data_IF_584195159550
#
_entry.id   IF_584195159550
#
_cell.length_a   1.000
_cell.length_b   1.000
_cell.length_c   1.000
_cell.angle_alpha   90.00
_cell.angle_beta   90.00
_cell.angle_gamma   90.00
#
_symmetry.space_group_name_H-M   'P 1'
#
loop_
_entity.id
_entity.type
_entity.pdbx_description
1 polymer ?
#
# COMPACT_ATOMS: atom_id res chain seq x y z
N UNK A 1 24.74 -67.06 -19.30
CA UNK A 1 23.38 -67.29 -18.98
C UNK A 1 23.74 -65.99 -18.33
N UNK A 2 23.61 -64.73 -18.65
CA UNK A 2 23.44 -63.48 -18.16
C UNK A 2 22.08 -63.11 -17.55
N UNK A 3 22.33 -62.33 -15.85
CA UNK A 3 20.95 -61.68 -15.41
C UNK A 3 21.11 -60.00 -15.44
N UNK A 4 20.70 -59.73 -15.95
CA UNK A 4 20.74 -58.17 -16.34
C UNK A 4 19.78 -57.79 -14.74
N UNK A 5 20.38 -56.94 -14.04
CA UNK A 5 19.48 -56.46 -12.90
C UNK A 5 19.10 -55.08 -13.37
N UNK A 6 17.77 -54.63 -13.69
CA UNK A 6 17.25 -53.12 -13.55
C UNK A 6 16.68 -52.71 -12.32
N UNK A 7 17.60 -51.98 -12.24
CA UNK A 7 17.70 -50.68 -11.56
C UNK A 7 16.92 -49.94 -11.60
N UNK A 8 15.49 -50.05 -10.76
CA UNK A 8 14.46 -48.90 -10.99
C UNK A 8 14.95 -47.55 -10.31
N UNK A 9 15.16 -46.47 -10.57
CA UNK A 9 15.33 -45.34 -10.30
C UNK A 9 14.00 -44.60 -9.66
N UNK A 10 13.56 -44.70 -8.28
CA UNK A 10 12.84 -43.67 -7.74
C UNK A 10 13.16 -42.01 -8.09
N UNK A 11 12.44 -41.44 -9.19
CA UNK A 11 12.81 -39.86 -9.13
C UNK A 11 11.48 -39.46 -7.87
N UNK A 12 11.90 -39.05 -6.47
CA UNK A 12 11.24 -38.89 -5.96
C UNK A 12 11.40 -36.80 -6.32
N UNK A 13 9.69 -36.96 -7.08
CA UNK A 13 9.58 -34.87 -7.34
C UNK A 13 9.58 -34.37 -6.21
N UNK A 14 10.10 -34.00 -5.20
CA UNK A 14 9.62 -32.70 -4.29
C UNK A 14 8.92 -31.59 -5.00
N UNK A 15 7.62 -31.66 -4.55
CA UNK A 15 6.89 -30.40 -5.07
C UNK A 15 6.81 -29.75 -3.69
N UNK A 16 7.70 -28.89 -3.58
CA UNK A 16 7.68 -27.78 -2.41
C UNK A 16 6.01 -26.61 -2.47
N UNK A 17 5.18 -27.24 -2.14
CA UNK A 17 3.74 -26.33 -1.81
C UNK A 17 4.82 -25.11 -0.98
N UNK A 18 4.79 -24.11 -1.80
CA UNK A 18 4.68 -22.80 -1.76
C UNK A 18 3.36 -22.46 -1.05
N UNK A 19 2.78 -22.56 0.38
CA UNK A 19 1.61 -22.11 0.94
C UNK A 19 2.15 -20.60 0.56
N UNK A 20 0.91 -20.24 -0.56
CA UNK A 20 0.52 -18.78 -0.93
C UNK A 20 -0.50 -18.16 0.37
N UNK A 21 0.24 -17.34 1.11
CA UNK A 21 -0.81 -16.68 2.70
C UNK A 21 -1.75 -15.65 1.34
N UNK A 22 -2.59 -15.89 1.48
CA UNK A 22 -3.64 -15.47 0.93
C UNK A 22 -3.71 -13.74 1.58
N UNK A 23 -3.36 -12.97 1.17
CA UNK A 23 -3.90 -11.68 2.31
C UNK A 23 -5.77 -11.53 2.16
N UNK A 24 -6.38 -11.40 2.99
CA UNK A 24 -7.50 -11.26 3.08
C UNK A 24 -7.90 -10.09 2.67
N UNK A 25 -8.14 -9.56 1.79
CA UNK A 25 -9.16 -8.09 1.53
C UNK A 25 -10.44 -7.84 1.76
N UNK A 26 -11.21 -7.01 1.89
CA UNK A 26 -12.21 -6.71 1.70
C UNK A 26 -12.31 -4.83 1.05
N UNK A 27 -13.15 -4.83 0.05
CA UNK A 27 -13.32 -3.64 -0.69
C UNK A 27 -14.81 -3.09 -0.45
N UNK A 28 -15.11 -1.95 0.12
CA UNK A 28 -16.67 -1.84 -0.24
C UNK A 28 -16.78 -0.25 -0.25
N UNK A 29 -17.38 0.16 -1.77
CA UNK A 29 -18.16 1.21 -1.82
C UNK A 29 -18.65 1.87 -0.63
N UNK A 30 -18.66 2.89 -0.02
CA UNK A 30 -19.32 3.11 0.61
C UNK A 30 -20.33 4.17 0.58
N UNK A 31 -20.06 5.68 -0.31
CA UNK A 31 -20.98 6.73 -1.22
C UNK A 31 -20.30 6.91 -1.68
N UNK A 32 -21.47 7.80 -2.64
CA UNK A 32 -20.99 8.71 -4.01
C UNK A 32 -20.41 10.18 -3.54
N UNK A 33 -19.44 10.38 -4.36
CA UNK A 33 -18.86 11.42 -3.84
C UNK A 33 -19.73 12.90 -4.38
N UNK A 34 -19.84 14.24 -3.35
CA UNK A 34 -20.46 15.29 -4.08
C UNK A 34 -19.94 15.51 -5.51
N UNK A 35 -20.88 16.27 -6.16
CA UNK A 35 -20.71 16.84 -7.77
C UNK A 35 -19.67 17.70 -7.76
N UNK A 36 -19.48 18.60 -6.41
CA UNK A 36 -18.16 19.24 -6.98
C UNK A 36 -16.97 18.53 -6.61
N UNK A 37 -17.26 17.20 -6.17
CA UNK A 37 -15.78 16.27 -5.93
C UNK A 37 -15.88 15.17 -7.17
N UNK A 38 -16.71 15.54 -8.27
CA UNK A 38 -16.42 14.24 -9.37
C UNK A 38 -15.40 13.70 -9.91
N UNK A 39 -14.19 14.76 -9.86
CA UNK A 39 -13.02 14.63 -10.67
C UNK A 39 -11.71 14.69 -8.97
N UNK A 40 -12.12 14.07 -8.08
CA UNK A 40 -11.65 13.64 -7.05
C UNK A 40 -10.16 13.07 -7.77
N UNK A 41 -9.14 13.80 -7.37
CA UNK A 41 -7.91 13.14 -7.50
C UNK A 41 -7.26 12.73 -6.31
N UNK A 42 -6.03 13.21 -6.08
CA UNK A 42 -5.35 13.43 -4.45
C UNK A 42 -6.19 12.89 -3.40
N UNK A 43 -5.91 12.06 -2.43
CA UNK A 43 -6.35 12.20 -1.05
C UNK A 43 -5.42 11.86 -0.03
N UNK A 44 -5.74 12.34 1.50
CA UNK A 44 -5.01 12.20 2.43
C UNK A 44 -6.06 12.15 3.70
N UNK A 45 -6.12 10.95 4.90
CA UNK A 45 -6.90 11.44 5.58
C UNK A 45 -6.02 12.20 7.06
N UNK A 46 -6.71 12.74 7.59
CA UNK A 46 -6.30 13.79 8.95
C UNK A 46 -7.11 14.39 9.26
N UNK A 47 -6.60 14.26 11.14
CA UNK A 47 -8.02 14.70 11.82
C UNK A 47 -9.50 14.34 10.94
N UNK A 48 -9.20 12.54 11.63
CA UNK A 48 -10.46 12.44 11.08
C UNK A 48 -11.35 12.91 9.81
N UNK A 49 -10.84 13.39 8.91
CA UNK A 49 -11.21 13.66 7.57
C UNK A 49 -10.61 12.91 6.63
N UNK A 50 -11.37 12.91 5.84
CA UNK A 50 -10.34 13.26 4.02
C UNK A 50 -10.66 14.20 3.26
N UNK A 51 -9.51 14.01 3.17
CA UNK A 51 -9.06 15.60 2.51
C UNK A 51 -8.45 15.24 0.97
N UNK A 52 -9.13 15.36 0.34
CA UNK A 52 -8.65 15.70 -1.45
C UNK A 52 -8.93 17.10 -2.13
N UNK A 53 -8.55 16.49 -3.52
CA UNK A 53 -8.49 17.93 -3.93
C UNK A 53 -9.24 17.37 -5.80
N UNK A 54 -9.48 18.38 -6.53
CA UNK A 54 -9.97 17.53 -7.98
C UNK A 54 -9.04 18.15 -8.78
N UNK A 55 -8.61 16.86 -10.34
CA UNK A 55 -7.80 17.03 -10.76
C UNK A 55 -7.62 18.33 -11.66
N UNK A 56 -6.76 18.60 -12.68
CA UNK A 56 -6.87 19.70 -13.73
C UNK A 56 -7.87 20.53 -13.59
N UNK A 57 -7.50 21.96 -13.99
CA UNK A 57 -8.09 22.84 -14.45
C UNK A 57 -9.08 23.47 -13.45
N UNK A 58 -9.43 22.80 -12.47
CA UNK A 58 -9.53 23.16 -11.31
C UNK A 58 -9.34 24.31 -10.09
N UNK A 59 -10.36 24.54 -8.68
CA UNK A 59 -9.80 25.65 -8.18
C UNK A 59 -8.32 25.26 -7.49
N UNK A 60 -7.59 25.86 -7.16
CA UNK A 60 -6.24 25.56 -5.94
C UNK A 60 -6.84 25.70 -4.69
N UNK A 61 -7.72 24.34 -4.49
CA UNK A 61 -8.58 24.01 -3.26
C UNK A 61 -8.35 23.00 -2.90
N UNK A 62 -8.18 22.48 -1.27
CA UNK A 62 -8.15 21.37 -0.88
C UNK A 62 -10.12 20.96 0.03
N UNK A 63 -10.76 20.32 -0.18
CA UNK A 63 -12.00 19.84 0.31
C UNK A 63 -12.03 19.08 1.96
N UNK A 64 -12.18 19.32 2.75
CA UNK A 64 -12.60 18.02 3.97
C UNK A 64 -13.72 17.41 3.62
N UNK A 65 -13.55 16.40 3.36
CA UNK A 65 -14.70 15.47 3.52
C UNK A 65 -15.03 14.72 5.11
N UNK A 66 -16.30 14.97 5.31
CA UNK A 66 -16.62 14.20 6.19
C UNK A 66 -17.63 12.49 6.17
N UNK A 67 -16.78 11.33 6.79
CA UNK A 67 -17.51 10.38 6.27
C UNK A 67 -18.60 9.91 6.92
N UNK A 68 -19.00 10.79 8.08
CA UNK A 68 -19.99 10.22 8.50
C UNK A 68 -21.50 10.84 8.09
N UNK A 69 -21.08 12.78 7.30
CA UNK A 69 -22.78 12.95 7.12
C UNK A 69 -21.84 12.87 5.45
N UNK A 70 -20.90 12.56 5.06
CA UNK A 70 -20.88 12.14 3.67
C UNK A 70 -20.86 13.60 3.05
N UNK A 71 -20.63 14.67 3.68
CA UNK A 71 -20.66 16.00 2.92
C UNK A 71 -19.05 16.99 2.68
N UNK A 72 -19.09 18.12 2.60
CA UNK A 72 -18.24 19.18 2.29
C UNK A 72 -18.00 19.76 3.86
N UNK A 73 -17.26 19.37 4.61
CA UNK A 73 -17.35 20.35 5.86
C UNK A 73 -16.51 21.96 6.08
N UNK A 74 -15.46 21.49 5.00
CA UNK A 74 -14.68 22.57 4.73
C UNK A 74 -14.17 22.89 3.29
N UNK A 75 -14.01 24.18 2.73
CA UNK A 75 -13.23 24.48 1.92
C UNK A 75 -11.73 25.54 1.93
N UNK A 76 -10.81 24.79 1.71
CA UNK A 76 -9.09 25.52 1.89
C UNK A 76 -8.91 26.21 0.35
N UNK A 77 -8.16 27.76 0.37
CA UNK A 77 -7.68 28.06 -0.69
C UNK A 77 -6.35 28.27 -0.39
N UNK A 78 -5.27 27.26 -1.41
CA UNK A 78 -3.79 27.29 -1.53
C UNK A 78 -3.65 28.57 -2.61
N UNK A 79 -2.96 29.80 -1.25
CA UNK A 79 -2.38 30.72 -2.13
C UNK A 79 -0.68 30.70 -2.62
N UNK A 80 -0.97 30.91 -3.77
CA UNK A 80 0.47 30.82 -4.38
C UNK A 80 0.63 29.60 -5.21
N UNK A 81 -0.69 28.62 -5.29
CA UNK A 81 -0.35 27.60 -6.13
C UNK A 81 -1.61 27.77 -7.28
N UNK A 82 -1.64 27.35 -8.45
CA UNK A 82 -2.72 27.11 -9.51
C UNK A 82 -2.54 25.92 -9.37
N UNK A 83 -3.80 25.27 -9.30
CA UNK A 83 -4.26 23.93 -10.14
C UNK A 83 -4.23 23.77 -11.78
N UNK A 84 -2.85 23.40 -12.47
CA UNK A 84 -2.23 22.81 -13.85
C UNK A 84 -2.89 21.62 -13.94
N UNK A 85 -2.56 20.32 -13.28
CA UNK A 85 -2.76 19.25 -13.54
C UNK A 85 -2.32 18.34 -11.84
N UNK A 86 -3.17 18.51 -10.57
CA UNK A 86 -2.94 18.44 -9.24
C UNK A 86 -3.31 16.94 -9.77
N UNK A 87 -2.53 15.73 -9.30
CA UNK A 87 -2.56 14.69 -9.31
C UNK A 87 -2.88 14.03 -7.56
N UNK A 88 -1.62 13.55 -6.93
CA UNK A 88 -1.18 13.07 -6.15
C UNK A 88 -1.21 13.70 -4.56
N UNK A 89 -1.55 13.86 -3.63
CA UNK A 89 -1.09 14.32 -2.32
C UNK A 89 -0.32 13.11 -1.47
N UNK A 90 0.25 13.87 -0.50
CA UNK A 90 1.22 13.21 0.82
C UNK A 90 1.37 13.63 1.78
N UNK A 91 1.58 12.96 3.29
CA UNK A 91 1.70 14.36 4.11
C UNK A 91 2.75 13.84 5.78
N UNK A 92 3.24 14.39 6.10
CA UNK A 92 3.85 13.97 7.38
C UNK A 92 3.22 14.46 8.63
N UNK A 93 4.18 14.89 9.39
CA UNK A 93 3.88 15.07 10.84
C UNK A 93 3.44 16.86 10.90
N UNK A 94 4.27 17.30 9.96
CA UNK A 94 4.20 18.84 9.97
C UNK A 94 3.49 19.43 8.96
N UNK A 95 3.31 18.73 7.61
CA UNK A 95 3.39 19.33 6.42
C UNK A 95 2.11 18.49 5.53
N UNK A 96 1.32 18.77 4.51
CA UNK A 96 1.30 18.40 3.70
C UNK A 96 1.44 18.93 1.79
N UNK A 97 1.92 18.11 0.50
CA UNK A 97 2.39 18.23 -0.10
C UNK A 97 1.72 17.50 -1.14
N UNK A 98 0.90 18.81 -2.37
CA UNK A 98 0.27 18.85 -3.08
C UNK A 98 0.76 18.28 -4.68
N UNK A 99 1.03 17.50 -5.56
CA UNK A 99 1.46 17.20 -6.29
C UNK A 99 0.83 17.60 -8.00
N UNK A 100 1.65 18.62 -7.63
CA UNK A 100 1.20 19.71 -9.49
C UNK A 100 2.08 19.41 -10.57
N UNK A 101 2.09 18.22 -10.81
CA UNK A 101 2.87 17.26 -12.07
C UNK A 101 2.08 16.34 -12.92
N UNK A 102 0.85 16.46 -12.98
CA UNK A 102 0.22 15.52 -14.16
C UNK A 102 1.04 16.04 -15.67
N UNK A 103 1.17 14.88 -16.13
CA UNK A 103 1.65 15.49 -17.95
C UNK A 103 1.78 14.73 -19.03
N UNK A 104 0.14 14.00 -18.67
CA UNK A 104 -0.05 13.52 -19.41
C UNK A 104 0.22 13.34 -21.24
N UNK A 105 0.60 14.71 -21.95
CA UNK A 105 0.93 15.14 -23.09
C UNK A 105 2.46 15.04 -23.13
N UNK A 106 3.08 14.75 -22.04
CA UNK A 106 4.61 15.11 -21.74
C UNK A 106 5.35 16.04 -22.16
N UNK A 107 4.50 17.53 -22.34
CA UNK A 107 5.16 18.47 -22.66
C UNK A 107 4.89 19.87 -21.93
N UNK A 108 4.89 19.64 -20.35
CA UNK A 108 5.18 20.30 -19.64
C UNK A 108 6.70 20.51 -18.58
N UNK A 109 6.75 21.78 -18.28
CA UNK A 109 8.25 22.51 -18.26
C UNK A 109 7.90 22.90 -16.73
N UNK A 110 6.87 23.01 -16.13
CA UNK A 110 6.45 23.56 -15.01
C UNK A 110 6.31 23.05 -13.52
N UNK A 111 6.86 21.53 -13.58
CA UNK A 111 6.25 20.18 -12.52
C UNK A 111 6.73 21.03 -11.09
N UNK A 112 5.68 20.78 -10.04
CA UNK A 112 6.14 20.87 -8.91
C UNK A 112 5.41 20.12 -7.70
N UNK A 113 5.78 20.55 -6.97
CA UNK A 113 4.72 20.45 -5.46
C UNK A 113 4.56 21.21 -4.43
N UNK A 114 3.41 21.58 -4.10
CA UNK A 114 3.28 22.57 -3.35
C UNK A 114 3.41 21.86 -2.02
N UNK A 115 3.91 23.22 -0.80
CA UNK A 115 4.15 22.39 0.55
C UNK A 115 3.38 23.50 1.02
N UNK A 116 2.31 23.10 2.20
CA UNK A 116 1.72 23.57 3.47
C UNK A 116 1.69 23.00 4.82
N UNK A 117 1.84 23.98 5.73
CA UNK A 117 1.97 23.99 6.83
C UNK A 117 1.16 23.18 7.65
N UNK A 118 0.83 22.05 7.91
CA UNK A 118 -0.62 21.76 9.34
C UNK A 118 -0.88 22.81 10.09
N UNK A 119 0.11 23.34 10.67
CA UNK A 119 -0.52 24.25 11.73
C UNK A 119 -1.17 25.57 11.24
N UNK A 120 -1.01 25.96 9.74
CA UNK A 120 -1.57 27.07 9.30
C UNK A 120 -2.71 26.37 8.31
N UNK A 121 -2.93 25.11 7.95
CA UNK A 121 -3.82 24.11 7.37
C UNK A 121 -5.16 24.59 8.66
N UNK A 122 -4.79 24.16 10.05
CA UNK A 122 -5.64 23.82 10.86
C UNK A 122 -6.02 24.89 11.37
N UNK A 123 -5.42 26.06 11.50
CA UNK A 123 -6.06 27.70 11.67
C UNK A 123 -6.62 28.44 10.65
N UNK A 124 -6.61 27.99 8.96
CA UNK A 124 -7.27 28.71 8.06
C UNK A 124 -7.73 28.57 7.17
N UNK A 125 -8.87 28.82 6.89
CA UNK A 125 -9.41 28.36 5.14
C UNK A 125 -8.74 29.05 4.27
N UNK A 126 -7.71 29.91 4.28
CA UNK A 126 -7.00 30.25 3.28
C UNK A 126 -5.18 30.17 3.74
N UNK A 127 -4.09 29.42 2.98
CA UNK A 127 -3.11 28.61 3.45
C UNK A 127 -2.35 29.26 2.01
N UNK A 128 -0.93 29.29 2.27
CA UNK A 128 -0.23 30.11 1.72
C UNK A 128 1.04 28.35 1.42
N UNK A 129 1.46 28.25 0.45
CA UNK A 129 2.51 27.28 -0.03
C UNK A 129 3.89 27.72 -0.62
N UNK A 130 4.77 26.99 -0.12
CA UNK A 130 6.08 26.77 -0.53
C UNK A 130 5.81 26.07 -1.56
N UNK A 131 6.94 25.84 -2.47
CA UNK A 131 6.98 25.72 -3.86
C UNK A 131 8.59 24.70 -4.00
N UNK A 132 8.19 23.37 -4.25
CA UNK A 132 9.27 23.04 -4.76
C UNK A 132 8.99 22.15 -6.38
N UNK A 133 10.18 22.78 -7.40
CA UNK A 133 9.98 22.98 -8.91
C UNK A 133 10.84 21.48 -8.89
N UNK A 134 10.27 20.61 -10.02
CA UNK A 134 11.20 19.42 -10.38
C UNK A 134 11.46 19.43 -11.96
N UNK A 135 12.15 18.93 -12.57
CA UNK A 135 12.62 18.06 -13.91
C UNK A 135 13.21 16.79 -14.01
N UNK A 136 12.84 16.03 -14.65
CA UNK A 136 13.55 15.26 -14.97
C UNK A 136 14.61 15.17 -15.67
N UNK A 137 15.40 14.71 -15.38
CA UNK A 137 17.34 14.80 -15.59
C UNK A 137 17.65 14.25 -17.35
N UNK A 138 16.44 13.12 -17.50
CA UNK A 138 16.68 12.37 -18.74
C UNK A 138 15.42 12.82 -19.90
N UNK A 139 14.34 13.46 -20.03
CA UNK A 139 13.56 14.40 -20.47
C UNK A 139 13.97 15.27 -21.60
N UNK A 140 14.22 15.01 -22.34
CA UNK A 140 15.02 15.76 -23.82
C UNK A 140 14.00 16.47 -24.65
N UNK A 141 13.23 16.01 -24.90
CA UNK A 141 11.91 15.99 -25.86
C UNK A 141 10.55 16.02 -25.15
N UNK A 142 10.14 17.23 -25.22
CA UNK A 142 8.88 18.05 -24.91
C UNK A 142 7.82 18.27 -25.94
N UNK A 143 7.35 17.93 -26.98
CA UNK A 143 6.76 17.77 -28.17
C UNK A 143 5.70 16.72 -27.56
N UNK A 144 4.00 17.53 -27.25
CA UNK A 144 3.28 16.69 -26.89
C UNK A 144 2.41 15.83 -27.67
N UNK A 145 2.29 14.72 -26.90
CA UNK A 145 2.17 13.30 -27.30
C UNK A 145 1.06 12.77 -25.99
N UNK A 146 -0.36 13.31 -26.22
CA UNK A 146 -1.60 12.76 -25.41
C UNK A 146 -1.41 11.43 -25.24
N UNK A 147 -1.49 11.12 -23.78
CA UNK A 147 -1.90 9.56 -23.24
C UNK A 147 -0.45 8.47 -24.00
N UNK A 148 0.66 9.01 -24.49
CA UNK A 148 1.82 8.43 -25.13
C UNK A 148 3.32 8.88 -24.59
N UNK A 149 3.38 9.04 -23.47
CA UNK A 149 4.71 9.83 -22.63
C UNK A 149 4.52 8.87 -21.67
N UNK A 150 6.03 9.28 -21.19
CA UNK A 150 6.75 8.28 -19.77
C UNK A 150 6.74 9.36 -18.75
N UNK A 151 6.39 10.43 -18.83
CA UNK A 151 6.78 11.83 -18.06
C UNK A 151 5.56 12.22 -17.59
N UNK A 152 4.82 11.05 -17.03
CA UNK A 152 3.37 11.80 -16.27
C UNK A 152 3.88 10.78 -14.99
N UNK A 153 3.48 11.88 -13.79
CA UNK A 153 3.51 11.29 -12.58
C UNK A 153 2.29 11.75 -11.94
N UNK A 154 1.87 11.03 -11.41
CA UNK A 154 0.46 10.32 -10.71
C UNK A 154 0.31 10.07 -8.79
N UNK A 155 1.73 9.90 -8.43
CA UNK A 155 1.50 9.27 -7.10
C UNK A 155 2.40 9.74 -6.26
N UNK A 156 2.06 10.16 -5.29
CA UNK A 156 3.41 11.01 -3.86
C UNK A 156 2.85 10.00 -2.75
N UNK A 157 4.49 10.35 -2.36
CA UNK A 157 4.33 9.53 -0.53
C UNK A 157 5.55 10.57 -0.23
N UNK A 158 5.24 10.69 1.47
CA UNK A 158 6.27 11.43 2.08
C UNK A 158 7.13 9.79 2.42
N UNK A 159 8.41 10.12 2.28
CA UNK A 159 9.25 8.88 2.61
C UNK A 159 10.13 8.93 4.12
N UNK A 160 10.85 9.63 3.96
CA UNK A 160 11.05 10.13 5.11
C UNK A 160 11.19 11.38 5.74
N UNK A 161 12.18 11.83 6.85
CA UNK A 161 11.74 13.48 7.21
C UNK A 161 12.55 14.73 6.31
N UNK A 162 13.08 14.45 4.98
CA UNK A 162 13.78 14.94 4.27
C UNK A 162 13.19 14.66 2.28
N UNK A 163 12.72 13.69 2.49
CA UNK A 163 12.54 12.60 1.15
C UNK A 163 10.68 13.02 0.77
N UNK A 164 10.58 13.06 -0.15
CA UNK A 164 9.40 12.48 -1.09
C UNK A 164 9.78 11.46 -2.25
N UNK A 165 8.88 10.87 -2.49
CA UNK A 165 9.17 9.85 -3.57
C UNK A 165 7.78 9.55 -4.29
N UNK A 166 7.54 10.61 -5.62
CA UNK A 166 6.61 10.35 -6.84
C UNK A 166 6.94 9.17 -7.47
N UNK A 167 5.94 8.32 -8.18
CA UNK A 167 5.92 7.57 -9.65
C UNK A 167 5.24 8.27 -10.37
N UNK A 168 5.79 7.62 -11.48
CA UNK A 168 5.43 7.80 -12.83
C UNK A 168 3.73 6.92 -13.41
N UNK A 169 3.06 7.83 -13.99
CA UNK A 169 1.91 7.10 -14.80
C UNK A 169 2.50 6.56 -15.85
N UNK A 170 3.22 5.47 -16.57
CA UNK A 170 3.59 5.55 -17.97
C UNK A 170 2.42 4.66 -19.05
N UNK A 171 2.46 5.74 -19.91
CA UNK A 171 1.12 5.54 -20.82
C UNK A 171 1.77 4.47 -21.84
N UNK A 172 2.91 4.33 -21.87
CA UNK A 172 3.94 3.34 -23.09
C UNK A 172 3.70 1.91 -22.97
N UNK A 173 4.38 2.16 -21.62
CA UNK A 173 4.71 0.11 -20.87
C UNK A 173 3.77 0.03 -20.48
N UNK A 174 3.19 0.74 -19.34
CA UNK A 174 2.21 0.15 -18.18
C UNK A 174 3.41 0.20 -16.92
N UNK A 175 4.09 1.07 -16.77
CA UNK A 175 5.06 0.54 -15.62
C UNK A 175 5.13 1.69 -15.01
N UNK A 176 5.59 1.57 -14.16
CA UNK A 176 6.11 2.77 -12.91
C UNK A 176 7.49 2.72 -12.37
N UNK A 177 8.06 4.25 -12.30
CA UNK A 177 9.29 4.31 -12.33
C UNK A 177 9.74 5.19 -10.86
N UNK A 178 10.19 5.45 -9.94
CA UNK A 178 10.23 6.11 -8.51
C UNK A 178 11.48 7.44 -8.82
N UNK A 179 10.75 7.76 -8.20
CA UNK A 179 11.84 9.34 -8.39
C UNK A 179 11.91 10.00 -6.42
N UNK A 180 12.85 10.45 -6.29
CA UNK A 180 13.36 11.17 -5.32
C UNK A 180 13.14 12.73 -5.52
N UNK A 181 12.47 12.82 -4.27
CA UNK A 181 12.23 14.81 -4.30
C UNK A 181 12.54 15.13 -2.88
N UNK A 182 13.57 16.34 -2.92
CA UNK A 182 13.57 16.81 -1.37
C UNK A 182 12.31 18.10 -0.84
N UNK A 183 12.45 17.31 0.42
CA UNK A 183 10.95 18.25 0.83
C UNK A 183 11.15 19.88 1.51
N UNK A 184 12.40 20.11 1.39
CA UNK A 184 12.68 21.36 1.23
C UNK A 184 12.24 22.27 0.02
N UNK A 185 11.93 23.72 0.04
CA UNK A 185 11.32 24.37 -1.18
C UNK A 185 13.32 24.66 -1.87
N UNK A 186 12.82 24.94 -3.22
CA UNK A 186 13.92 24.95 -3.73
C UNK A 186 13.33 24.32 -5.61
N UNK A 187 14.58 23.94 -6.70
CA UNK A 187 14.46 23.47 -7.78
C UNK A 187 15.09 22.60 -7.91
N UNK A 188 15.01 21.38 -8.60
CA UNK A 188 15.52 20.34 -8.69
C UNK A 188 15.61 19.27 -9.87
N UNK A 189 16.51 18.56 -10.33
CA UNK A 189 17.03 17.38 -11.09
C UNK A 189 16.41 16.18 -10.39
N UNK A 190 15.27 15.49 -10.94
CA UNK A 190 15.51 14.29 -10.51
C UNK A 190 15.97 13.48 -11.57
N UNK A 191 16.17 12.17 -11.41
CA UNK A 191 16.54 10.36 -12.00
C UNK A 191 15.95 9.74 -11.38
N UNK A 192 15.10 8.96 -12.28
CA UNK A 192 14.60 7.41 -11.66
C UNK A 192 15.14 6.53 -11.38
N UNK A 193 15.06 6.14 -9.99
CA UNK A 193 15.59 4.72 -9.39
C UNK A 193 15.67 3.64 -9.96
N UNK A 194 16.71 2.93 -9.69
CA UNK A 194 17.06 1.36 -9.88
C UNK A 194 15.70 0.74 -10.21
N UNK A 195 15.05 0.35 -9.78
CA UNK A 195 13.85 -0.66 -9.83
C UNK A 195 12.49 -0.15 -10.66
N UNK A 196 12.34 -0.34 -11.65
CA UNK A 196 10.80 -0.59 -12.40
C UNK A 196 9.87 -1.13 -11.94
N UNK A 197 8.72 -1.08 -11.82
CA UNK A 197 7.32 -1.84 -11.59
C UNK A 197 6.70 -2.28 -12.88
N UNK A 198 6.26 -2.93 -13.16
CA UNK A 198 5.27 -3.61 -14.10
C UNK A 198 4.09 -3.54 -13.59
N UNK A 199 3.13 -2.52 -13.51
CA UNK A 199 2.30 -2.21 -12.93
C UNK A 199 0.87 -2.44 -13.55
N UNK A 200 1.06 -3.42 -14.90
CA UNK A 200 -0.20 -4.15 -15.40
C UNK A 200 -1.27 -3.18 -16.28
N UNK A 201 -0.73 -1.91 -15.69
CA UNK A 201 -1.74 -0.52 -15.89
C UNK A 201 -0.74 0.56 -15.32
N UNK A 202 -2.27 1.71 -15.04
CA UNK A 202 -2.15 3.02 -14.96
C UNK A 202 -1.83 2.92 -13.60
N UNK A 203 -0.66 3.37 -12.71
CA UNK A 203 -0.51 4.26 -11.26
C UNK A 203 -1.04 5.27 -11.29
N UNK A 204 -1.96 5.70 -10.34
CA UNK A 204 -2.92 6.78 -10.02
C UNK A 204 -3.04 7.55 -8.72
N UNK A 205 -2.37 6.65 -7.70
CA UNK A 205 -2.02 7.04 -6.66
C UNK A 205 -1.10 6.37 -5.47
N UNK A 206 -0.99 6.64 -4.15
CA UNK A 206 -0.01 5.96 -3.67
C UNK A 206 -0.08 6.30 -2.16
N UNK A 207 -0.16 5.65 -0.98
CA UNK A 207 0.36 5.60 0.59
C UNK A 207 1.41 5.14 0.32
N UNK A 208 2.18 5.48 1.94
CA UNK A 208 3.27 5.09 2.54
C UNK A 208 2.70 4.66 4.03
N UNK A 209 2.80 3.59 4.72
CA UNK A 209 2.93 3.73 6.58
C UNK A 209 4.77 3.46 6.57
N UNK A 210 5.26 4.24 7.38
CA UNK A 210 6.57 4.38 7.88
C UNK A 210 6.73 3.32 9.22
N UNK A 211 5.44 3.10 10.03
CA UNK A 211 5.20 2.15 11.10
C UNK A 211 5.84 1.23 10.64
N UNK A 212 4.81 0.62 9.51
CA UNK A 212 4.61 -0.94 8.81
C UNK A 212 5.69 -1.13 8.09
N UNK A 213 5.80 0.13 7.13
CA UNK A 213 7.18 0.06 6.24
C UNK A 213 6.52 -0.80 5.10
N UNK A 214 5.23 -0.39 4.89
CA UNK A 214 4.24 -0.90 3.87
C UNK A 214 3.84 0.32 2.78
N UNK A 215 3.95 0.06 1.37
CA UNK A 215 3.61 1.08 0.27
C UNK A 215 2.32 0.23 -0.37
N UNK A 216 0.94 0.97 -0.54
CA UNK A 216 0.14 0.47 -1.69
C UNK A 216 0.18 1.50 -2.44
N UNK A 217 0.39 1.27 -3.68
CA UNK A 217 -0.09 1.66 -4.77
C UNK A 217 -1.63 1.57 -5.33
N UNK A 218 -2.12 2.64 -5.96
CA UNK A 218 -3.42 2.17 -6.92
C UNK A 218 -3.70 2.54 -8.22
N UNK A 219 -4.70 1.75 -8.77
CA UNK A 219 -4.62 2.55 -10.31
C UNK A 219 -5.46 1.49 -11.31
N UNK A 220 -5.40 1.76 -12.66
CA UNK A 220 -6.76 0.63 -13.17
C UNK A 220 -5.82 0.55 -14.83
N UNK A 221 -6.39 -0.94 -14.79
CA UNK A 221 -5.88 -0.91 -16.56
C UNK A 221 -6.41 -0.66 -17.44
N UNK A 222 -5.66 -0.23 -18.49
CA UNK A 222 -6.09 0.72 -19.89
C UNK A 222 -5.89 -0.15 -21.00
N UNK A 223 -7.14 0.32 -22.05
CA UNK A 223 -8.22 0.89 -21.46
C UNK A 223 -9.47 0.00 -20.94
N UNK A 224 -9.23 -0.84 -20.52
CA UNK A 224 -10.65 -1.46 -19.38
C UNK A 224 -10.75 -1.52 -18.53
N UNK A 225 -10.51 -0.32 -17.88
CA UNK A 225 -10.91 0.47 -16.20
C UNK A 225 -10.77 -0.50 -15.38
N UNK A 226 -9.93 -1.83 -15.44
CA UNK A 226 -10.34 -2.20 -14.14
C UNK A 226 -9.41 -2.57 -13.21
N UNK A 227 -9.56 -1.99 -11.46
CA UNK A 227 -9.32 -0.99 -10.85
C UNK A 227 -8.08 -2.34 -10.01
N UNK A 228 -6.90 -2.11 -9.25
CA UNK A 228 -6.08 -3.02 -8.73
C UNK A 228 -5.32 -1.97 -7.69
N UNK A 229 -4.75 -2.64 -6.69
CA UNK A 229 -3.75 -2.54 -5.78
C UNK A 229 -2.58 -2.87 -5.83
N UNK A 230 -1.26 -2.48 -5.75
CA UNK A 230 0.01 -3.26 -5.67
C UNK A 230 0.00 -2.99 -4.04
N UNK A 231 0.34 -4.01 -3.60
CA UNK A 231 1.08 -4.14 -1.79
C UNK A 231 2.54 -3.89 -1.96
N UNK A 232 3.35 -3.30 -1.25
CA UNK A 232 4.86 -3.38 -1.49
C UNK A 232 5.07 -3.40 0.01
N UNK A 233 6.32 -4.40 0.19
CA UNK A 233 6.37 -5.01 1.36
C UNK A 233 8.29 -5.31 1.75
N UNK A 234 8.50 -5.56 2.49
CA UNK A 234 10.14 -5.59 2.75
C UNK A 234 11.26 -4.51 2.05
N UNK A 235 10.63 -3.42 2.41
CA UNK A 235 11.42 -1.91 1.61
C UNK A 235 12.60 -1.76 2.45
N UNK A 236 13.43 -1.55 1.80
CA UNK A 236 15.04 -1.56 2.73
C UNK A 236 15.61 -0.39 2.40
N UNK A 237 15.02 0.27 1.78
CA UNK A 237 15.78 1.58 1.84
C UNK A 237 14.87 2.69 0.13
N UNK A 238 15.14 3.92 -0.14
CA UNK A 238 13.90 5.04 -0.98
C UNK A 238 14.02 4.31 -2.06
N UNK A 239 14.75 2.84 -2.62
CA UNK A 239 14.16 2.36 -4.05
C UNK A 239 13.17 1.37 -3.43
N UNK A 240 11.72 2.62 -3.31
CA UNK A 240 10.74 1.48 -2.77
C UNK A 240 10.10 0.36 -3.73
N UNK A 241 10.25 0.80 -4.91
CA UNK A 241 9.78 -0.82 -5.85
C UNK A 241 10.72 -1.96 -5.51
N UNK A 242 12.15 -1.65 -4.93
CA UNK A 242 12.92 -3.37 -4.91
C UNK A 242 12.43 -4.05 -3.89
N UNK A 243 11.24 -4.44 -2.75
CA UNK A 243 10.76 -4.77 -1.94
C UNK A 243 9.92 -6.48 -2.41
N UNK A 244 8.93 -6.66 -1.57
CA UNK A 244 8.28 -7.84 -2.30
C UNK A 244 6.91 -6.99 -2.94
N UNK A 245 6.43 -7.26 -4.27
CA UNK A 245 5.52 -6.13 -4.79
C UNK A 245 4.30 -7.72 -5.25
N UNK A 246 3.19 -7.38 -4.44
CA UNK A 246 2.22 -8.52 -4.56
C UNK A 246 0.69 -7.59 -5.31
N UNK A 247 0.32 -8.19 -6.67
CA UNK A 247 -0.83 -7.43 -7.42
C UNK A 247 -2.30 -8.04 -6.84
N UNK A 248 -3.12 -7.01 -6.35
CA UNK A 248 -4.43 -7.17 -5.88
C UNK A 248 -5.73 -6.24 -7.06
N UNK A 249 -5.94 -7.45 -7.71
CA UNK A 249 -7.42 -7.17 -8.31
C UNK A 249 -8.57 -7.17 -7.59
N UNK A 250 -9.24 -5.41 -8.17
CA UNK A 250 -10.28 -4.99 -7.38
C UNK A 250 -11.68 -5.33 -8.14
N UNK A 251 -11.21 -5.73 -9.12
CA UNK A 251 -12.61 -5.85 -10.43
C UNK A 251 -13.56 -6.86 -10.07
N UNK A 252 -13.64 -8.09 -9.00
CA UNK A 252 -14.41 -8.62 -8.72
C UNK A 252 -15.25 -8.10 -7.95
N UNK A 253 -15.12 -6.49 -7.20
CA UNK A 253 -15.46 -6.33 -6.02
C UNK A 253 -16.25 -4.85 -6.65
N UNK A 254 -15.39 -3.89 -7.57
CA UNK A 254 -15.66 -2.94 -8.40
C UNK A 254 -16.00 -3.39 -9.50
N UNK A 255 -15.78 -3.66 -10.74
CA UNK A 255 -16.23 -4.05 -11.52
C UNK A 255 -15.05 -3.24 -12.62
N UNK A 256 -15.25 -2.06 -12.85
CA UNK A 256 -14.66 -0.83 -13.94
C UNK A 256 -14.58 0.15 -12.79
N UNK A 257 -13.52 0.95 -12.42
CA UNK A 257 -13.55 1.88 -12.05
C UNK A 257 -11.99 2.77 -12.22
N UNK A 258 -12.29 4.24 -12.95
CA UNK A 258 -11.00 5.13 -12.58
C UNK A 258 -10.62 5.45 -11.46
N UNK A 259 -10.23 4.98 -10.50
CA UNK A 259 -9.62 4.88 -8.70
C UNK A 259 -8.16 5.97 -9.55
N UNK A 260 -8.32 7.03 -8.54
CA UNK A 260 -7.20 7.85 -8.86
C UNK A 260 -6.51 8.16 -7.09
N UNK A 261 -6.78 7.82 -6.35
CA UNK A 261 -6.44 8.11 -4.87
C UNK A 261 -6.61 6.72 -4.07
N UNK A 262 -5.35 6.80 -3.02
CA UNK A 262 -5.54 5.99 -1.73
C UNK A 262 -4.59 6.95 -0.89
N UNK A 263 -5.45 6.30 0.87
CA UNK A 263 -5.07 7.37 1.50
C UNK A 263 -5.41 6.15 2.63
N UNK A 264 -3.88 6.58 3.68
CA UNK A 264 -4.00 5.33 4.79
C UNK A 264 -4.78 5.99 6.17
N UNK A 265 -5.68 5.08 6.72
CA UNK A 265 -6.23 5.43 7.68
C UNK A 265 -5.71 5.06 9.89
N UNK A 266 -5.80 3.78 9.01
CA UNK A 266 -5.42 2.57 10.06
C UNK A 266 -3.87 1.64 9.40
N UNK A 267 -3.46 0.56 9.86
CA UNK A 267 -2.31 -0.64 9.02
C UNK A 267 -3.27 -1.26 8.35
N UNK A 268 -4.73 -1.56 8.79
CA UNK A 268 -5.73 -2.21 8.22
C UNK A 268 -6.42 -1.79 7.28
N UNK A 269 -6.69 -0.17 7.48
CA UNK A 269 -8.28 0.12 6.40
C UNK A 269 -7.40 1.49 5.96
N UNK A 270 -7.80 1.72 4.39
CA UNK A 270 -7.62 2.50 3.31
C UNK A 270 -8.89 2.95 2.93
N UNK A 271 -8.84 4.32 2.43
CA UNK A 271 -9.55 4.79 1.85
C UNK A 271 -9.17 5.03 0.26
N UNK A 272 -9.97 4.86 -0.72
CA UNK A 272 -9.69 4.87 -2.34
C UNK A 272 -10.53 6.21 -2.57
N UNK A 273 -10.47 7.06 -3.53
CA UNK A 273 -11.43 7.74 -4.32
C UNK A 273 -11.36 7.69 -5.87
N UNK A 274 -12.53 7.50 -6.34
CA UNK A 274 -12.57 7.07 -7.92
C UNK A 274 -13.12 8.63 -8.71
N UNK A 275 -12.67 8.79 -9.99
CA UNK A 275 -13.43 10.35 -10.36
C UNK A 275 -14.99 9.42 -10.77
N UNK A 276 -15.45 10.47 -11.35
CA UNK A 276 -16.79 9.91 -12.06
C UNK A 276 -16.25 9.81 -14.12
N UNK A 277 -16.65 8.75 -14.35
CA UNK A 277 -16.36 8.54 -15.88
C UNK A 277 -17.85 8.07 -16.48
N UNK A 278 -17.79 8.85 -17.70
CA UNK A 278 -18.12 8.36 -19.22
C UNK A 278 -17.64 7.64 -20.01
N UNK A 279 -17.61 6.35 -20.55
CA UNK A 279 -16.98 5.83 -21.95
C UNK A 279 -17.94 4.61 -22.56
N UNK A 280 -18.62 5.16 -23.82
CA UNK A 280 -19.55 4.68 -24.01
C UNK A 280 -20.98 4.56 -23.76
N UNK A 281 -20.99 3.07 -23.56
CA UNK A 281 -22.55 2.83 -22.78
C UNK A 281 -22.26 2.64 -21.23
N UNK A 282 -20.47 3.04 -20.25
CA UNK A 282 -20.41 2.46 -19.13
C UNK A 282 -19.92 3.85 -18.53
N UNK A 283 -20.70 4.04 -17.51
CA UNK A 283 -20.61 5.20 -16.63
C UNK A 283 -20.74 5.24 -15.16
N UNK A 284 -19.94 6.23 -14.39
CA UNK A 284 -20.13 5.37 -12.80
C UNK A 284 -19.63 7.21 -12.42
N UNK A 285 -20.24 7.03 -11.09
CA UNK A 285 -20.57 9.00 -9.94
C UNK A 285 -18.49 8.38 -9.27
N UNK A 286 -18.21 9.62 -8.84
CA UNK A 286 -17.15 9.55 -8.70
C UNK A 286 -17.32 8.98 -7.19
N UNK A 287 -16.44 8.35 -6.26
CA UNK A 287 -16.92 7.74 -4.49
C UNK A 287 -16.02 7.40 -4.28
N UNK A 288 -16.17 7.14 -2.72
CA UNK A 288 -15.08 6.96 -1.25
C UNK A 288 -15.55 5.43 -1.69
N UNK A 289 -14.56 4.46 -1.64
CA UNK A 289 -14.58 3.24 -1.43
C UNK A 289 -13.28 2.78 -0.07
N UNK A 290 -13.51 1.99 1.03
CA UNK A 290 -12.74 1.50 1.62
C UNK A 290 -12.37 0.26 1.49
N UNK A 291 -10.90 0.18 1.43
CA UNK A 291 -10.22 -1.48 1.56
C UNK A 291 -9.86 -1.48 2.60
N UNK A 292 -10.29 -2.56 3.11
CA UNK A 292 -9.61 -3.01 4.47
C UNK A 292 -8.41 -4.11 3.94
N UNK A 293 -7.27 -4.34 4.47
CA UNK A 293 -6.04 -5.27 4.32
C UNK A 293 -6.40 -6.15 5.63
N UNK A 294 -6.50 -7.54 5.83
CA UNK A 294 -6.71 -7.48 7.41
C UNK A 294 -4.84 -8.70 6.83
N UNK A 295 -4.20 -8.61 8.05
CA UNK A 295 -3.27 -9.48 8.02
C UNK A 295 -4.10 -10.66 8.07
N UNK A 296 -3.95 -12.03 7.23
CA UNK A 296 -4.43 -12.93 7.71
C UNK A 296 -3.65 -14.01 8.85
N UNK A 297 -4.61 -14.03 10.08
CA UNK A 297 -4.43 -14.91 11.28
C UNK A 297 -3.20 -15.65 11.27
N UNK A 298 -2.92 -16.00 10.14
CA UNK A 298 -2.04 -17.09 9.66
C UNK A 298 -0.35 -16.71 8.89
N UNK A 299 -0.71 -15.32 8.97
CA UNK A 299 0.68 -14.74 8.64
C UNK A 299 1.85 -14.55 9.81
N UNK A 300 3.03 -15.00 9.68
CA UNK A 300 3.93 -15.22 10.75
C UNK A 300 4.98 -13.93 10.21
N UNK A 301 4.50 -13.16 9.29
CA UNK A 301 5.52 -11.79 9.30
C UNK A 301 5.25 -11.30 10.02
N UNK A 302 6.65 -10.84 10.73
CA UNK A 302 6.90 -9.88 11.25
C UNK A 302 7.39 -9.85 13.38
N UNK A 303 7.32 -10.96 13.18
CA UNK A 303 9.24 -11.84 14.44
C UNK A 303 9.96 -11.38 13.93
N UNK A 304 10.74 -10.26 14.37
CA UNK A 304 12.36 -9.82 13.77
C UNK A 304 12.63 -11.28 14.19
N UNK A 305 13.82 -11.64 13.87
CA UNK A 305 14.75 -12.55 13.86
C UNK A 305 15.29 -13.09 15.66
N UNK A 306 15.02 -12.21 16.52
CA UNK A 306 15.17 -12.07 17.50
C UNK A 306 13.87 -13.61 18.75
N UNK A 307 13.51 -14.29 18.01
CA UNK A 307 12.12 -14.92 18.50
C UNK A 307 12.67 -16.48 18.08
N UNK A 308 13.21 -16.62 17.09
CA UNK A 308 13.13 -18.14 16.33
C UNK A 308 13.24 -19.10 16.90
N UNK A 309 13.70 -19.20 17.71
CA UNK A 309 14.27 -20.33 18.58
C UNK A 309 13.08 -20.18 20.66
N UNK A 310 12.00 -19.88 20.18
CA UNK A 310 11.18 -19.56 21.92
C UNK A 310 10.50 -20.83 21.87
N UNK A 311 10.16 -21.68 21.30
CA UNK A 311 9.51 -23.09 21.14
C UNK A 311 10.42 -24.12 20.46
N UNK A 312 10.91 -25.00 21.40
CA UNK A 312 11.77 -25.76 20.60
C UNK A 312 11.75 -27.54 21.58
N UNK A 313 11.95 -28.47 21.53
CA UNK A 313 12.69 -28.89 19.75
C UNK A 313 11.22 -28.58 18.97
N UNK A 314 11.30 -28.53 17.85
CA UNK A 314 10.77 -28.74 16.48
C UNK A 314 11.14 -29.09 15.49
N UNK A 315 10.92 -31.04 15.58
CA UNK A 315 9.80 -31.70 15.84
C UNK A 315 10.24 -32.16 17.37
N UNK A 316 9.22 -32.06 18.02
CA UNK A 316 8.81 -32.38 19.39
C UNK A 316 8.65 -33.79 19.62
N UNK A 317 9.13 -34.39 20.41
CA UNK A 317 8.66 -35.69 20.58
C UNK A 317 7.92 -36.17 22.09
N UNK A 318 8.15 -35.41 23.06
CA UNK A 318 7.28 -35.53 24.74
C UNK A 318 7.05 -34.22 24.96
N UNK A 319 8.17 -33.63 25.34
CA UNK A 319 7.94 -32.16 25.74
C UNK A 319 8.62 -31.03 25.14
N UNK A 320 8.04 -29.88 25.24
CA UNK A 320 7.60 -28.47 24.19
C UNK A 320 8.05 -27.55 25.54
N UNK A 321 8.96 -27.14 25.08
CA UNK A 321 9.73 -25.90 26.13
C UNK A 321 9.43 -24.76 25.23
N UNK A 322 9.50 -23.87 26.06
CA UNK A 322 9.18 -22.24 25.72
C UNK A 322 10.23 -21.45 26.93
N UNK A 323 11.16 -20.81 25.37
CA UNK A 323 12.35 -20.02 26.28
C UNK A 323 11.92 -18.52 25.95
N UNK A 324 11.04 -17.71 26.80
CA UNK A 324 11.09 -16.54 26.87
C UNK A 324 10.10 -16.33 28.49
N UNK A 325 10.83 -15.38 29.12
CA UNK A 325 9.69 -14.97 30.66
C UNK A 325 9.13 -14.43 30.26
N UNK A 326 8.26 -13.13 29.12
CA UNK A 326 7.48 -12.45 28.91
C UNK A 326 6.08 -12.75 28.30
N UNK A 327 6.57 -14.41 28.61
CA UNK A 327 4.93 -15.19 27.82
C UNK A 327 4.00 -15.34 29.06
N UNK A 328 2.92 -14.76 28.72
CA UNK A 328 1.77 -15.16 30.00
C UNK A 328 1.19 -16.21 29.49
N UNK A 329 0.98 -16.59 28.57
CA UNK A 329 -0.16 -17.76 28.18
C UNK A 329 0.26 -18.40 26.84
N UNK A 330 0.31 -19.46 26.87
CA UNK A 330 0.30 -20.86 25.78
C UNK A 330 -0.85 -21.24 25.74
N UNK A 331 -1.43 -21.45 24.48
CA UNK A 331 -2.76 -22.10 23.87
C UNK A 331 -1.90 -23.41 22.25
N UNK A 332 -2.37 -24.42 22.80
CA UNK A 332 -2.15 -25.68 21.75
C UNK A 332 -3.67 -25.70 20.95
N UNK A 333 -3.22 -25.63 19.65
CA UNK A 333 -4.33 -26.32 18.66
C UNK A 333 -4.09 -27.31 17.92
N UNK A 334 -5.27 -28.45 17.43
CA UNK A 334 -4.85 -29.51 16.83
C UNK A 334 -4.62 -28.79 15.30
N UNK A 335 -3.86 -29.67 14.13
CA UNK A 335 -4.62 -29.02 12.47
C UNK A 335 -5.75 -28.40 11.98
N UNK A 336 -6.63 -28.93 13.23
CA UNK A 336 -8.24 -28.65 12.44
C UNK A 336 -8.48 -27.45 12.93
N UNK A 337 -7.52 -26.89 14.20
CA UNK A 337 -8.13 -25.76 14.87
C UNK A 337 -8.94 -25.87 16.36
N UNK A 338 -8.33 -26.94 16.35
CA UNK A 338 -9.61 -27.73 17.54
C UNK A 338 -8.52 -27.39 18.88
N UNK A 339 -9.10 -26.63 19.74
CA UNK A 339 -8.22 -26.16 20.82
C UNK A 339 -8.51 -27.41 21.83
N UNK A 340 -6.71 -27.77 22.58
CA UNK A 340 -6.24 -28.51 23.32
C UNK A 340 -5.68 -28.21 24.47
N UNK A 341 -5.10 -27.68 24.56
CA UNK A 341 -3.86 -26.48 25.65
C UNK A 341 -4.18 -25.70 26.33
N UNK A 342 -4.45 -24.79 27.25
CA UNK A 342 -4.09 -23.58 27.79
C UNK A 342 -2.94 -23.34 29.02
N UNK A 343 -2.29 -22.44 29.36
CA UNK A 343 -1.34 -22.69 30.50
C UNK A 343 -0.56 -21.47 30.48
N UNK A 344 0.08 -21.78 31.56
CA UNK A 344 1.35 -20.67 32.29
C UNK A 344 2.55 -21.42 32.42
N UNK A 345 3.54 -22.11 31.40
CA UNK A 345 4.66 -22.68 31.74
C UNK A 345 5.21 -22.39 30.67
N UNK A 346 6.50 -23.04 31.32
CA UNK A 346 8.05 -22.80 30.04
C UNK A 346 8.12 -24.45 29.26
N UNK A 347 7.17 -25.30 30.07
CA UNK A 347 7.06 -26.43 29.36
C UNK A 347 6.13 -27.53 29.44
N UNK A 348 5.81 -28.15 28.22
CA UNK A 348 4.59 -28.73 28.22
C UNK A 348 4.69 -30.10 27.55
N UNK A 349 3.71 -30.78 28.23
CA UNK A 349 4.11 -32.27 27.88
C UNK A 349 3.21 -32.72 26.49
N UNK A 350 3.73 -33.38 25.57
CA UNK A 350 3.02 -33.27 24.16
C UNK A 350 2.63 -34.97 24.20
N UNK A 351 3.19 -35.93 25.29
CA UNK A 351 2.80 -37.09 25.10
C UNK A 351 1.26 -37.54 24.85
N UNK A 352 0.50 -36.62 25.39
CA UNK A 352 -0.87 -37.31 25.36
C UNK A 352 -1.98 -36.66 23.72
N UNK A 353 -1.27 -35.94 23.43
CA UNK A 353 -1.75 -35.92 22.03
C UNK A 353 -0.53 -36.46 20.69
N UNK A 354 -1.22 -37.13 19.93
CA UNK A 354 -1.49 -37.64 18.50
C UNK A 354 -0.03 -36.61 17.64
N UNK A 355 0.48 -37.75 17.14
CA UNK A 355 1.49 -37.37 16.15
C UNK A 355 1.16 -36.20 14.87
N UNK A 356 1.68 -35.36 14.82
CA UNK A 356 1.02 -34.50 13.54
C UNK A 356 1.38 -32.99 14.29
N UNK A 357 0.98 -32.53 13.04
CA UNK A 357 1.37 -30.58 13.26
C UNK A 357 0.23 -30.23 14.10
N UNK A 358 1.05 -29.12 15.05
CA UNK A 358 -0.06 -28.34 16.04
C UNK A 358 0.47 -26.68 15.64
N UNK A 359 -0.58 -25.93 16.34
CA UNK A 359 -0.65 -24.61 16.50
C UNK A 359 0.04 -24.12 17.82
N UNK A 360 0.90 -23.55 18.05
CA UNK A 360 1.65 -22.69 19.44
C UNK A 360 1.11 -21.29 19.41
N UNK A 361 -0.12 -20.85 20.16
CA UNK A 361 -0.31 -19.61 20.08
C UNK A 361 0.23 -19.14 21.63
N UNK A 362 1.45 -18.05 21.89
CA UNK A 362 2.05 -17.50 23.44
C UNK A 362 1.22 -15.92 22.84
N UNK A 363 1.06 -15.70 24.02
CA UNK A 363 0.37 -14.21 24.29
C UNK A 363 1.21 -13.75 25.17
N UNK A 364 1.97 -12.78 25.20
CA UNK A 364 3.31 -12.30 25.91
C UNK A 364 1.98 -11.15 26.95
N UNK A 365 3.07 -10.83 27.63
CA UNK A 365 2.97 -9.78 28.94
C UNK A 365 2.02 -8.88 28.55
N UNK A 366 2.84 -7.73 27.66
CA UNK A 366 2.43 -6.49 26.95
C UNK A 366 1.14 -7.20 25.99
N UNK A 367 0.53 -7.89 25.94
CA UNK A 367 -0.92 -7.72 24.93
C UNK A 367 -0.32 -8.66 23.98
N UNK A 368 0.93 -8.27 23.30
CA UNK A 368 1.35 -9.27 21.93
C UNK A 368 1.35 -10.62 21.36
N UNK A 369 1.05 -11.29 20.83
CA UNK A 369 0.55 -12.56 19.95
C UNK A 369 1.80 -13.19 19.63
N UNK A 370 2.38 -14.49 19.56
CA UNK A 370 3.31 -15.15 18.56
C UNK A 370 2.36 -16.69 18.42
N UNK A 371 2.64 -16.92 17.25
CA UNK A 371 2.11 -18.26 16.47
C UNK A 371 2.78 -19.12 16.17
N UNK A 372 3.18 -20.09 16.24
CA UNK A 372 4.21 -21.04 15.95
C UNK A 372 3.70 -22.67 15.67
N UNK A 373 4.35 -22.94 13.89
CA UNK A 373 3.87 -24.06 14.20
C UNK A 373 5.23 -25.37 14.22
N UNK A 374 4.43 -26.33 14.57
CA UNK A 374 4.74 -27.10 15.55
C UNK A 374 4.75 -28.94 15.23
N UNK A 375 5.84 -29.35 14.90
CA UNK A 375 5.54 -31.18 14.06
C UNK A 375 5.68 -32.04 15.98
N UNK A 376 4.45 -32.85 15.66
CA UNK A 376 5.11 -33.59 16.88
C UNK A 376 5.13 -35.47 16.64
N UNK A 377 6.10 -35.80 16.35
CA UNK A 377 7.19 -37.46 15.64
C UNK A 377 6.63 -38.10 17.48
#
# INVERSE_FOLDING_TARGET
MIVIRHIVRFLIIFFSLSSLDAQVFSVTEQFALPNELSESSGTIFYNNKLITHNDSGNNNVLYELDLETELVTRVITIIGATNVDWEDMAQDDSSIYIGDFGNNSGDRTDLKVYKISKSDYQSSNVVTAEIISFTYANQIDFTSNPQNTTWDAEALVSWDASSLVLLSKNWVSGTTSAYVLPKTPGTYVISPLETELNANGLITGATYDDNTNQLLLVGYSNPTLQPFVWFCESIEDVDILSGTNTFISLSESLSFEQIESIAYKTNTVYYITSESFAFGNLSDNAKVIELIIEDSVLSLKGVSNKHSNMVYPNPVQSTLEIKDDHVNTVEIFDEKGTFLYRGRGSRIDMSPYAHGVYTVKLILNNGSLLIKKIIHN
#
